data_IF_666877704059
#
_entry.id   IF_666877704059
#
_cell.length_a   1.000
_cell.length_b   1.000
_cell.length_c   1.000
_cell.angle_alpha   90.00
_cell.angle_beta   90.00
_cell.angle_gamma   90.00
#
_symmetry.space_group_name_H-M   'P 1'
#
loop_
_entity.id
_entity.type
_entity.pdbx_description
1 polymer ?
#
# COMPACT_ATOMS: atom_id res chain seq x y z
N UNK A 1 -51.97 2.13 -73.05
CA UNK A 1 -51.06 1.76 -72.28
C UNK A 1 -50.82 2.85 -71.64
N UNK A 2 -50.44 3.19 -70.38
CA UNK A 2 -50.46 1.82 -69.35
C UNK A 2 -51.05 2.40 -67.60
N UNK A 3 -51.08 1.40 -67.26
CA UNK A 3 -51.75 1.30 -65.71
C UNK A 3 -51.81 2.30 -64.62
N UNK A 4 -52.77 3.08 -63.48
CA UNK A 4 -52.56 3.06 -62.37
C UNK A 4 -51.18 2.14 -61.37
N UNK A 5 -50.80 3.03 -60.05
CA UNK A 5 -50.43 2.81 -59.14
C UNK A 5 -49.37 4.20 -58.15
N UNK A 6 -49.95 4.10 -57.01
CA UNK A 6 -50.25 3.86 -55.72
C UNK A 6 -48.99 2.64 -54.95
N UNK A 7 -48.79 2.77 -53.90
CA UNK A 7 -49.15 4.26 -52.98
C UNK A 7 -47.71 4.39 -52.47
N UNK A 8 -47.61 4.54 -51.12
CA UNK A 8 -47.57 4.24 -49.87
C UNK A 8 -47.24 4.73 -48.68
N UNK A 9 -47.71 4.58 -47.40
CA UNK A 9 -47.38 5.73 -46.23
C UNK A 9 -46.59 5.37 -45.38
N UNK A 10 -45.80 5.53 -44.28
CA UNK A 10 -45.00 5.65 -43.07
C UNK A 10 -45.81 6.95 -42.08
N UNK A 11 -46.62 6.09 -40.92
CA UNK A 11 -46.35 6.73 -39.77
C UNK A 11 -45.59 6.70 -38.36
N UNK A 12 -45.12 7.84 -38.00
CA UNK A 12 -44.08 7.40 -37.11
C UNK A 12 -44.64 7.07 -35.17
N UNK A 13 -44.10 6.08 -34.94
CA UNK A 13 -44.50 5.59 -33.48
C UNK A 13 -43.72 6.26 -32.44
N UNK A 14 -43.90 6.91 -31.32
CA UNK A 14 -43.04 7.66 -30.22
C UNK A 14 -43.28 6.55 -29.17
N UNK A 15 -42.50 5.40 -29.02
CA UNK A 15 -41.97 5.22 -27.79
C UNK A 15 -41.67 5.87 -26.39
N UNK A 16 -42.74 6.07 -25.71
CA UNK A 16 -42.01 6.63 -24.20
C UNK A 16 -41.20 5.78 -23.52
N UNK A 17 -39.78 5.47 -23.10
CA UNK A 17 -39.20 4.93 -22.14
C UNK A 17 -39.43 5.62 -20.94
N UNK A 18 -39.99 5.73 -19.84
CA UNK A 18 -40.07 6.07 -18.73
C UNK A 18 -39.59 4.80 -17.89
N UNK A 19 -38.18 5.34 -17.72
CA UNK A 19 -37.75 4.57 -16.46
C UNK A 19 -37.55 4.94 -15.19
N UNK A 20 -38.38 4.33 -14.21
CA UNK A 20 -38.40 4.51 -13.40
C UNK A 20 -37.27 4.13 -11.91
N UNK A 21 -36.25 4.90 -12.88
CA UNK A 21 -34.98 4.59 -11.31
C UNK A 21 -35.08 5.08 -10.14
N UNK A 22 -34.69 4.22 -9.87
CA UNK A 22 -34.97 4.03 -7.51
C UNK A 22 -33.65 4.97 -7.57
N UNK A 23 -33.73 6.12 -6.81
CA UNK A 23 -32.85 7.18 -6.44
C UNK A 23 -32.32 6.15 -5.42
N UNK A 24 -31.43 5.50 -5.44
CA UNK A 24 -30.51 4.86 -3.93
C UNK A 24 -30.05 5.74 -3.32
N UNK A 25 -30.68 6.04 -2.26
CA UNK A 25 -30.30 7.18 -1.03
C UNK A 25 -29.25 7.28 -0.42
N UNK A 26 -28.15 7.10 -1.12
CA UNK A 26 -26.45 7.45 -0.19
C UNK A 26 -25.99 8.85 -0.81
N UNK A 27 -25.22 9.25 0.12
CA UNK A 27 -24.21 10.65 -0.16
C UNK A 27 -23.37 9.62 -1.23
N UNK A 28 -22.76 10.34 -2.33
CA UNK A 28 -21.67 9.35 -2.84
C UNK A 28 -20.25 9.62 -2.58
N UNK A 29 -19.59 8.51 -1.05
CA UNK A 29 -18.51 8.63 -0.31
C UNK A 29 -17.57 7.58 -1.96
N UNK A 30 -16.76 8.70 -2.26
CA UNK A 30 -15.58 8.40 -2.87
C UNK A 30 -14.70 7.70 -2.38
N UNK A 31 -14.63 6.65 -3.34
CA UNK A 31 -13.22 6.15 -2.40
C UNK A 31 -12.41 6.58 -1.46
N UNK A 32 -12.12 7.79 -1.78
CA UNK A 32 -10.93 8.30 -1.50
C UNK A 32 -11.09 9.72 0.19
N UNK A 33 -12.58 9.68 0.01
CA UNK A 33 -13.20 9.97 1.50
C UNK A 33 -13.28 9.35 2.06
N UNK A 34 -13.62 7.83 2.05
CA UNK A 34 -13.31 6.74 3.06
C UNK A 34 -12.33 6.36 3.14
N UNK A 35 -10.73 6.37 2.94
CA UNK A 35 -9.48 6.25 2.60
C UNK A 35 -9.04 7.24 3.85
N UNK A 36 -9.03 8.91 3.74
CA UNK A 36 -9.02 9.06 4.57
C UNK A 36 -9.80 9.59 5.64
N UNK A 37 -10.74 8.83 6.18
CA UNK A 37 -11.46 8.80 7.38
C UNK A 37 -10.88 7.71 8.15
N UNK A 38 -10.13 6.45 7.60
CA UNK A 38 -9.95 4.70 8.30
C UNK A 38 -8.26 5.64 8.56
N UNK A 39 -7.53 6.82 8.25
CA UNK A 39 -6.45 6.48 8.72
C UNK A 39 -6.06 6.72 10.14
N UNK A 40 -5.41 6.52 10.56
CA UNK A 40 -4.77 7.21 11.45
C UNK A 40 -4.00 8.74 11.67
N UNK A 41 -4.41 9.70 12.38
CA UNK A 41 -3.52 11.01 12.41
C UNK A 41 -2.86 11.53 13.78
N UNK A 42 -2.29 12.53 13.57
CA UNK A 42 -1.61 13.28 14.81
C UNK A 42 -1.93 12.65 16.08
N UNK A 43 -3.63 12.55 16.13
CA UNK A 43 -4.34 12.69 17.46
C UNK A 43 -4.01 11.25 18.15
N UNK A 44 -4.09 10.35 17.27
CA UNK A 44 -3.82 8.78 17.41
C UNK A 44 -2.66 8.58 18.15
N UNK A 45 -1.41 9.02 18.06
CA UNK A 45 -0.01 9.26 18.17
C UNK A 45 -0.14 10.13 19.73
N UNK A 46 1.08 9.44 20.46
CA UNK A 46 1.58 10.50 21.74
C UNK A 46 2.30 11.85 21.37
N UNK A 47 1.71 12.70 22.05
CA UNK A 47 2.30 14.49 21.75
C UNK A 47 3.96 14.50 21.54
N UNK A 48 4.05 14.93 20.39
CA UNK A 48 5.77 15.40 20.33
C UNK A 48 6.31 13.84 19.29
N UNK A 49 5.61 13.05 18.49
CA UNK A 49 5.80 12.59 17.46
C UNK A 49 6.00 13.44 16.26
N UNK A 50 6.55 13.20 15.32
CA UNK A 50 6.34 14.08 14.07
C UNK A 50 5.50 13.29 13.05
N UNK A 51 4.17 13.67 12.74
CA UNK A 51 3.53 12.76 11.78
C UNK A 51 3.22 13.96 10.66
N UNK A 52 2.88 13.29 9.19
CA UNK A 52 2.62 13.66 8.08
C UNK A 52 2.00 12.92 7.29
N UNK A 53 1.01 13.72 6.50
CA UNK A 53 0.22 13.04 5.30
C UNK A 53 1.52 13.10 4.37
N UNK A 54 1.04 12.02 3.59
CA UNK A 54 1.97 11.90 2.28
C UNK A 54 0.57 11.95 0.88
N UNK A 55 1.02 12.94 0.11
CA UNK A 55 0.09 13.25 -0.80
C UNK A 55 0.51 12.53 -2.54
N UNK A 56 0.29 11.87 -2.68
CA UNK A 56 0.99 10.87 -4.08
C UNK A 56 0.19 11.91 -5.23
N UNK A 57 1.17 12.12 -6.48
CA UNK A 57 0.81 12.71 -7.59
C UNK A 57 -0.21 12.42 -8.64
N UNK A 58 -1.11 12.87 -9.02
CA UNK A 58 -1.96 12.03 -9.48
C UNK A 58 -1.16 11.83 -11.00
N UNK A 59 -1.55 10.47 -11.71
CA UNK A 59 -0.86 9.95 -12.42
C UNK A 59 0.76 9.49 -12.17
N UNK A 60 1.77 9.96 -11.37
CA UNK A 60 2.73 9.72 -11.07
C UNK A 60 2.68 8.15 -10.70
N UNK A 61 3.56 7.08 -11.01
CA UNK A 61 3.88 6.22 -10.00
C UNK A 61 4.69 6.39 -8.64
N UNK A 62 4.13 5.49 -7.69
CA UNK A 62 5.26 5.36 -6.65
C UNK A 62 6.52 5.04 -6.95
N UNK A 63 7.25 6.28 -5.84
CA UNK A 63 8.98 6.05 -6.15
C UNK A 63 9.55 6.52 -7.70
N UNK A 64 8.47 7.38 -8.71
CA UNK A 64 9.28 7.92 -9.88
C UNK A 64 10.31 8.29 -9.44
N UNK A 65 11.14 8.77 -10.22
CA UNK A 65 12.41 9.31 -9.58
C UNK A 65 13.54 9.01 -8.91
N UNK A 66 12.97 7.81 -7.91
CA UNK A 66 13.87 7.28 -7.28
C UNK A 66 14.87 6.50 -7.87
N UNK A 67 15.95 6.19 -6.91
CA UNK A 67 17.14 4.94 -7.87
C UNK A 67 16.48 3.78 -7.81
N UNK A 68 16.73 3.04 -9.41
CA UNK A 68 16.28 1.51 -9.64
C UNK A 68 16.37 0.67 -8.70
N UNK A 69 15.87 -0.75 -8.27
CA UNK A 69 16.19 -1.68 -7.11
C UNK A 69 17.26 -2.07 -7.33
N UNK A 70 18.11 -2.32 -6.54
CA UNK A 70 19.37 -2.95 -6.55
C UNK A 70 19.19 -4.06 -7.47
N UNK A 71 20.48 -4.56 -8.22
CA UNK A 71 20.11 -6.02 -8.62
C UNK A 71 20.73 -7.10 -7.55
N UNK A 72 19.88 -8.13 -7.45
CA UNK A 72 19.91 -9.23 -6.40
C UNK A 72 20.09 -10.53 -7.12
N UNK A 73 20.64 -11.85 -6.55
CA UNK A 73 20.29 -12.99 -6.56
C UNK A 73 20.11 -13.62 -5.69
N UNK A 74 18.89 -14.66 -5.68
CA UNK A 74 18.18 -14.48 -7.11
C UNK A 74 17.72 -13.68 -7.88
N UNK A 75 17.54 -13.39 -9.00
CA UNK A 75 16.61 -11.45 -9.36
C UNK A 75 15.09 -11.93 -9.26
N UNK A 76 15.31 -10.53 -8.98
CA UNK A 76 13.57 -9.63 -8.50
C UNK A 76 13.73 -9.78 -6.98
N UNK A 77 14.63 -10.51 -5.99
CA UNK A 77 14.03 -10.68 -4.85
C UNK A 77 14.85 -9.02 -4.25
N UNK A 78 15.40 -8.46 -4.75
CA UNK A 78 15.40 -6.81 -3.80
C UNK A 78 14.10 -6.21 -4.29
N UNK A 79 13.09 -6.60 -4.71
CA UNK A 79 12.06 -5.50 -4.50
C UNK A 79 10.77 -6.32 -4.50
N UNK A 80 10.74 -8.01 -4.27
CA UNK A 80 9.83 -8.93 -4.37
C UNK A 80 8.18 -8.12 -4.07
N UNK A 81 8.13 -7.83 -2.95
CA UNK A 81 7.11 -7.56 -2.18
C UNK A 81 6.46 -6.39 -2.75
N UNK A 82 7.66 -5.29 -3.15
CA UNK A 82 7.11 -4.24 -3.54
C UNK A 82 6.31 -4.33 -5.35
N UNK A 83 7.17 -5.04 -5.67
CA UNK A 83 6.55 -6.06 -6.68
C UNK A 83 5.20 -6.81 -7.22
N UNK A 84 4.96 -7.09 -5.79
CA UNK A 84 3.67 -8.69 -5.88
C UNK A 84 2.36 -6.78 -5.71
N UNK A 85 3.34 -6.13 -4.95
CA UNK A 85 1.93 -5.10 -4.14
C UNK A 85 1.95 -4.33 -5.30
N UNK A 86 2.70 -4.19 -6.49
CA UNK A 86 2.17 -3.01 -7.64
C UNK A 86 1.77 -3.65 -8.78
N UNK A 87 1.36 -5.08 -8.98
CA UNK A 87 0.99 -6.21 -9.40
C UNK A 87 -0.44 -6.38 -9.21
N UNK A 88 -0.81 -6.04 -7.90
CA UNK A 88 -1.75 -7.06 -7.38
C UNK A 88 -2.92 -5.70 -6.74
N UNK A 89 -2.42 -4.57 -5.98
CA UNK A 89 -3.33 -3.61 -5.88
C UNK A 89 -3.11 -2.43 -6.78
N UNK A 90 -4.15 -1.34 -6.75
CA UNK A 90 -4.67 0.04 -7.44
C UNK A 90 -3.84 0.86 -6.48
N UNK A 91 -3.13 2.25 -7.02
CA UNK A 91 -2.47 2.63 -6.45
C UNK A 91 -2.67 4.63 -6.81
N UNK A 92 -2.21 5.19 -6.39
CA UNK A 92 -2.48 6.80 -6.02
C UNK A 92 -4.03 7.13 -5.82
N UNK A 93 -4.13 8.38 -6.41
CA UNK A 93 -5.41 8.93 -5.90
C UNK A 93 -6.80 8.54 -5.49
N UNK A 94 -7.19 8.28 -4.72
CA UNK A 94 -8.65 7.65 -4.48
C UNK A 94 -8.48 6.06 -4.05
N UNK A 95 -7.56 5.23 -4.33
CA UNK A 95 -7.32 4.01 -4.31
C UNK A 95 -6.01 4.29 -3.36
N UNK A 96 -5.12 4.81 -3.27
CA UNK A 96 -4.05 4.75 -1.95
C UNK A 96 -4.24 6.01 -0.87
N UNK A 97 -4.01 5.69 -0.55
CA UNK A 97 -3.75 6.89 1.25
C UNK A 97 -2.53 6.92 1.69
N UNK A 98 -1.59 7.34 2.17
CA UNK A 98 -0.08 7.18 2.86
C UNK A 98 0.46 8.24 4.09
N UNK A 99 0.94 7.75 4.82
CA UNK A 99 1.13 8.85 6.38
C UNK A 99 2.61 8.33 6.30
N UNK A 100 3.38 9.24 7.15
CA UNK A 100 4.78 8.90 7.83
C UNK A 100 4.41 9.37 9.80
N UNK A 101 5.03 8.52 10.11
CA UNK A 101 5.35 8.92 11.85
C UNK A 101 6.48 8.57 12.25
N UNK A 102 7.18 9.56 12.97
CA UNK A 102 8.13 9.13 13.08
C UNK A 102 8.49 9.65 14.68
N UNK A 103 9.87 9.42 15.32
CA UNK A 103 9.77 8.74 16.75
C UNK A 103 11.59 8.92 16.97
N UNK A 104 11.89 9.25 17.54
CA UNK A 104 13.20 9.01 18.00
C UNK A 104 13.46 7.71 18.26
N UNK A 105 14.19 7.06 17.42
CA UNK A 105 14.80 5.73 16.94
C UNK A 105 14.03 4.79 15.61
N UNK A 106 13.00 5.36 15.01
CA UNK A 106 11.87 4.61 14.79
C UNK A 106 11.26 5.58 13.51
N UNK A 107 11.47 5.57 12.02
CA UNK A 107 10.50 6.45 11.16
C UNK A 107 9.73 5.37 10.34
N UNK A 108 8.84 5.44 10.60
CA UNK A 108 7.68 4.47 10.01
C UNK A 108 6.94 5.53 8.97
N UNK A 109 6.53 4.50 7.60
CA UNK A 109 5.56 5.10 7.03
C UNK A 109 4.47 3.40 6.36
N UNK A 110 3.40 4.51 6.43
CA UNK A 110 2.12 3.45 6.25
C UNK A 110 0.92 3.98 5.34
N UNK A 111 0.74 3.21 4.50
CA UNK A 111 -0.04 2.78 3.08
C UNK A 111 -1.29 1.98 3.66
N UNK A 112 -2.45 2.94 3.28
CA UNK A 112 -3.99 2.04 3.17
C UNK A 112 -4.38 2.36 1.93
N UNK A 113 -4.59 1.08 1.18
CA UNK A 113 -5.42 0.69 0.07
C UNK A 113 -6.96 0.22 0.11
N UNK A 114 -7.73 0.82 -1.19
CA UNK A 114 -8.99 0.68 -1.40
C UNK A 114 -9.66 -0.72 -1.48
N UNK A 115 -8.28 -1.87 -1.78
CA UNK A 115 -8.49 -3.01 -1.89
C UNK A 115 -7.63 -3.91 -1.39
N UNK A 116 -8.10 -4.65 -1.18
CA UNK A 116 -7.31 -5.78 -0.12
C UNK A 116 -5.96 -6.27 -1.03
N UNK A 117 -4.52 -6.56 0.23
CA UNK A 117 -3.11 -7.09 -0.24
C UNK A 117 -3.77 -8.91 -0.74
N UNK A 118 -2.30 -9.10 -1.79
CA UNK A 118 -2.31 -10.73 -1.77
C UNK A 118 -1.42 -11.30 -1.09
N UNK A 119 -1.55 -11.24 0.58
CA UNK A 119 -0.98 -12.09 1.36
C UNK A 119 -0.34 -13.55 1.23
N UNK A 120 -1.17 -13.92 0.20
CA UNK A 120 -0.61 -15.48 -0.75
C UNK A 120 0.66 -15.45 -1.36
N UNK A 121 0.91 -14.50 -2.41
CA UNK A 121 1.30 -14.12 -3.43
C UNK A 121 2.54 -13.27 -2.44
N UNK A 122 2.36 -12.32 -1.37
CA UNK A 122 2.94 -11.96 -0.34
C UNK A 122 4.39 -12.44 0.31
N UNK A 123 3.51 -13.70 0.79
CA UNK A 123 4.10 -14.68 1.68
C UNK A 123 4.75 -15.44 0.80
N UNK A 124 4.32 -15.95 -0.45
CA UNK A 124 4.99 -16.94 -1.50
C UNK A 124 6.44 -15.80 -1.77
N UNK A 125 6.60 -14.35 -2.06
CA UNK A 125 7.34 -13.55 -2.45
C UNK A 125 8.49 -13.70 -1.33
N UNK A 126 7.98 -13.28 -0.04
CA UNK A 126 9.16 -13.37 0.96
C UNK A 126 10.02 -14.62 1.19
N UNK A 127 9.22 -15.89 1.26
CA UNK A 127 9.76 -17.13 1.57
C UNK A 127 10.93 -17.64 0.71
N UNK A 128 10.27 -16.98 -0.61
CA UNK A 128 11.57 -17.32 -2.03
C UNK A 128 12.61 -16.41 -2.15
N UNK A 129 12.83 -15.18 -0.98
CA UNK A 129 13.56 -14.53 -0.87
C UNK A 129 14.28 -14.03 0.49
N UNK A 130 13.31 -15.58 1.13
CA UNK A 130 14.34 -15.35 3.16
C UNK A 130 15.80 -15.17 2.94
N UNK A 131 16.67 -15.41 2.10
CA UNK A 131 18.13 -15.07 1.57
C UNK A 131 18.36 -14.86 0.44
N UNK A 132 19.08 -13.70 -0.05
CA UNK A 132 19.26 -12.97 -1.18
C UNK A 132 20.94 -12.37 -0.91
N UNK A 133 21.74 -12.09 -2.18
CA UNK A 133 22.41 -11.18 -2.37
C UNK A 133 21.65 -9.85 -3.16
N UNK A 134 22.49 -8.63 -2.90
CA UNK A 134 22.62 -7.28 -3.74
C UNK A 134 23.18 -7.09 -3.85
N UNK A 135 23.61 -5.78 -5.03
CA UNK A 135 24.54 -5.38 -5.77
C UNK A 135 24.57 -4.14 -6.06
N UNK A 136 25.47 -3.24 -5.57
CA UNK A 136 25.83 -1.84 -6.48
C UNK A 136 25.71 -1.81 -7.93
N UNK A 137 26.58 -2.78 -8.31
CA UNK A 137 26.65 -2.74 -9.65
C UNK A 137 27.49 -4.63 -10.04
N UNK A 138 27.36 -5.23 -11.24
CA UNK A 138 27.57 -6.54 -11.08
C UNK A 138 29.05 -7.22 -10.92
N UNK A 139 30.33 -6.07 -10.71
CA UNK A 139 31.27 -6.57 -10.10
C UNK A 139 31.21 -6.26 -8.67
N UNK A 140 30.50 -5.39 -7.90
CA UNK A 140 30.59 -5.84 -6.76
C UNK A 140 30.38 -7.10 -5.58
N UNK A 141 31.01 -7.01 -4.66
CA UNK A 141 30.88 -8.43 -3.92
C UNK A 141 29.42 -7.87 -3.42
N UNK A 142 28.35 -9.27 -3.43
CA UNK A 142 27.09 -9.30 -3.06
C UNK A 142 27.05 -8.86 -1.12
N UNK A 143 25.61 -8.34 -0.95
CA UNK A 143 25.49 -7.87 0.13
C UNK A 143 24.19 -8.65 0.78
N UNK A 144 24.76 -9.50 1.48
CA UNK A 144 23.76 -10.39 2.14
C UNK A 144 22.75 -10.02 2.91
N UNK A 145 21.99 -9.97 2.53
CA UNK A 145 20.05 -9.77 2.69
C UNK A 145 19.54 -10.87 3.29
N UNK A 146 18.58 -10.89 4.44
CA UNK A 146 17.80 -12.06 5.23
C UNK A 146 16.84 -11.62 5.59
N UNK A 147 16.02 -12.31 5.19
CA UNK A 147 14.39 -11.55 5.36
C UNK A 147 13.51 -12.74 6.94
N UNK A 148 13.53 -12.46 7.61
CA UNK A 148 12.88 -12.88 8.76
C UNK A 148 11.62 -12.80 9.20
N UNK A 149 10.83 -13.50 9.19
CA UNK A 149 9.54 -13.40 9.73
C UNK A 149 8.88 -13.41 10.98
N UNK A 150 7.97 -12.32 11.57
CA UNK A 150 8.13 -11.83 12.75
C UNK A 150 6.90 -12.31 13.82
N UNK A 151 5.98 -12.64 14.56
CA UNK A 151 4.80 -12.45 14.70
C UNK A 151 3.99 -11.28 14.36
N UNK A 152 3.06 -12.16 13.27
CA UNK A 152 1.69 -11.40 13.25
C UNK A 152 0.45 -12.25 13.44
N UNK A 153 -0.68 -11.48 12.99
CA UNK A 153 -1.97 -12.14 13.32
C UNK A 153 -2.72 -12.91 11.96
N UNK A 154 -3.52 -13.81 12.12
CA UNK A 154 -3.94 -14.15 10.78
C UNK A 154 -3.88 -13.76 9.81
N UNK A 155 -4.68 -12.80 9.30
CA UNK A 155 -4.90 -11.47 8.26
C UNK A 155 -3.36 -10.56 7.99
N UNK A 156 -2.41 -10.61 8.56
CA UNK A 156 -1.50 -10.08 8.61
C UNK A 156 -0.12 -11.27 8.58
N UNK A 157 0.86 -10.31 8.01
CA UNK A 157 2.28 -11.11 7.70
C UNK A 157 3.22 -9.49 8.40
N UNK A 158 4.33 -10.37 9.27
CA UNK A 158 5.18 -9.09 9.25
C UNK A 158 6.71 -10.06 9.24
N UNK A 159 7.90 -8.80 8.78
CA UNK A 159 9.37 -9.08 8.23
C UNK A 159 10.14 -8.11 9.04
N UNK A 160 11.44 -8.66 9.15
CA UNK A 160 12.52 -7.55 9.41
C UNK A 160 13.38 -8.19 7.63
N UNK A 161 13.95 -7.44 7.48
CA UNK A 161 15.01 -7.64 6.48
C UNK A 161 16.18 -7.16 6.81
N UNK A 162 17.60 -7.79 7.60
CA UNK A 162 18.49 -7.43 7.70
C UNK A 162 19.43 -7.36 6.59
N UNK A 163 20.22 -6.54 6.69
CA UNK A 163 21.43 -6.55 5.47
C UNK A 163 22.51 -6.31 6.17
N UNK A 164 23.83 -6.97 6.02
CA UNK A 164 25.26 -6.79 6.55
C UNK A 164 26.03 -6.31 5.65
N UNK A 165 26.27 -4.55 5.90
CA UNK A 165 27.29 -3.94 5.09
C UNK A 165 28.50 -3.12 5.93
N UNK A 166 29.43 -3.80 5.25
CA UNK A 166 30.82 -2.60 6.18
C UNK A 166 31.72 -3.51 7.73
N UNK A 167 30.54 -4.63 7.79
CA UNK A 167 30.49 -5.28 8.99
C UNK A 167 29.62 -5.17 10.26
N UNK A 168 28.53 -4.31 9.61
CA UNK A 168 27.15 -3.64 10.33
C UNK A 168 26.12 -4.00 9.93
N UNK A 169 25.57 -4.91 10.67
CA UNK A 169 24.11 -5.51 10.62
C UNK A 169 22.74 -3.99 10.36
N UNK A 170 22.47 -3.68 9.51
CA UNK A 170 20.73 -2.71 9.25
C UNK A 170 19.66 -3.57 8.91
N UNK A 171 18.77 -3.23 10.15
CA UNK A 171 17.48 -3.55 10.26
C UNK A 171 16.44 -2.91 9.24
N UNK A 172 15.54 -3.04 8.34
CA UNK A 172 14.48 -2.31 8.30
C UNK A 172 13.00 -3.16 8.27
N UNK A 173 11.78 -3.00 8.64
CA UNK A 173 10.63 -3.83 8.81
C UNK A 173 9.72 -3.70 7.94
N UNK A 174 8.99 -4.07 7.72
CA UNK A 174 7.69 -4.74 6.57
C UNK A 174 6.74 -5.53 7.53
N UNK A 175 5.33 -4.96 7.31
CA UNK A 175 4.14 -5.59 7.48
C UNK A 175 3.32 -5.52 6.50
N UNK A 176 2.01 -6.26 6.23
CA UNK A 176 1.14 -6.44 5.70
C UNK A 176 0.22 -6.81 6.10
N UNK A 177 -1.02 -6.35 6.11
CA UNK A 177 -2.23 -6.84 6.88
C UNK A 177 -3.86 -6.69 5.83
N UNK A 178 -4.96 -6.84 5.92
CA UNK A 178 -5.86 -6.81 5.41
C UNK A 178 -7.09 -6.72 6.68
N UNK A 179 -8.07 -5.64 6.18
CA UNK A 179 -8.80 -5.40 7.61
C UNK A 179 -10.09 -4.18 6.63
N UNK A 180 -11.30 -4.75 7.15
CA UNK A 180 -12.74 -3.88 6.54
C UNK A 180 -12.98 -3.79 5.05
N UNK A 181 -12.11 -5.10 4.15
CA UNK A 181 -11.80 -5.22 2.75
C UNK A 181 -10.83 -4.02 2.31
N UNK A 182 -10.25 -3.41 3.10
CA UNK A 182 -9.08 -2.81 2.24
C UNK A 182 -7.68 -3.57 3.32
N UNK A 183 -6.98 -2.79 2.52
CA UNK A 183 -5.03 -3.60 2.52
C UNK A 183 -4.60 -2.24 3.66
N UNK A 184 -3.64 -2.92 4.08
CA UNK A 184 -2.98 -2.50 4.94
C UNK A 184 -1.49 -2.50 4.81
N UNK A 185 -0.56 -1.92 4.41
CA UNK A 185 1.10 -2.08 4.32
C UNK A 185 1.75 -1.22 5.17
N UNK A 186 2.89 -1.46 5.14
CA UNK A 186 4.00 -0.27 5.74
C UNK A 186 5.16 -0.90 5.95
N UNK A 187 6.11 0.38 6.07
CA UNK A 187 7.75 -0.25 6.17
C UNK A 187 8.27 0.73 7.48
N UNK A 188 9.18 0.16 8.17
CA UNK A 188 9.71 1.04 9.31
C UNK A 188 11.28 0.75 9.09
N UNK A 189 12.13 1.89 9.12
CA UNK A 189 13.59 2.05 9.30
C UNK A 189 14.04 2.86 10.45
N UNK A 190 15.10 2.36 11.14
CA UNK A 190 15.90 3.24 12.04
C UNK A 190 16.47 3.78 11.61
N UNK A 191 15.54 4.95 12.69
CA UNK A 191 16.39 6.30 12.61
C UNK A 191 16.44 7.37 13.96
N UNK A 192 17.60 7.57 13.97
CA UNK A 192 17.91 8.37 15.38
C UNK A 192 17.98 9.58 15.25
N UNK A 193 16.75 10.19 15.48
CA UNK A 193 16.31 11.93 15.48
C UNK A 193 15.68 12.89 17.01
N UNK A 194 17.16 12.82 17.77
CA UNK A 194 17.50 13.73 19.01
C UNK A 194 16.13 14.65 19.49
N UNK A 195 15.78 15.27 18.41
CA UNK A 195 14.78 16.07 18.31
C UNK A 195 13.25 15.98 18.57
N UNK A 196 13.23 14.86 18.40
CA UNK A 196 11.71 14.16 18.76
C UNK A 196 12.10 13.54 20.35
N UNK A 197 10.88 13.84 21.22
CA UNK A 197 10.95 13.75 22.06
C UNK A 197 10.83 11.96 22.52
N UNK A 198 9.66 11.69 21.89
CA UNK A 198 9.03 10.68 22.16
C UNK A 198 9.90 9.25 21.54
N UNK A 199 10.55 8.32 22.07
CA UNK A 199 11.26 7.29 21.82
C UNK A 199 10.58 6.64 20.86
N UNK A 200 10.84 5.71 19.80
CA UNK A 200 10.54 4.88 19.48
C UNK A 200 11.43 3.15 19.31
N UNK A 201 11.15 2.02 19.52
CA UNK A 201 11.74 0.60 19.37
C UNK A 201 10.73 -0.66 18.27
N UNK A 202 11.96 -0.02 17.72
CA UNK A 202 11.76 -1.25 16.26
C UNK A 202 12.19 -2.50 17.13
N UNK A 203 11.35 -3.97 16.42
CA UNK A 203 10.11 -3.88 15.61
C UNK A 203 8.72 -3.55 16.28
N UNK A 204 8.82 -3.02 17.51
CA UNK A 204 7.43 -3.28 18.27
C UNK A 204 6.68 -1.51 17.85
N UNK A 205 7.15 -0.49 18.10
CA UNK A 205 6.62 0.57 17.53
C UNK A 205 6.19 0.46 16.52
N UNK A 206 6.52 0.10 15.46
CA UNK A 206 5.91 0.16 14.02
C UNK A 206 4.88 -1.14 13.95
N UNK A 207 4.86 -2.60 15.00
CA UNK A 207 3.61 -3.39 14.73
C UNK A 207 3.01 -3.00 15.33
N UNK A 208 2.96 -2.16 16.53
CA UNK A 208 2.08 -1.54 17.08
C UNK A 208 1.10 -0.24 16.52
N UNK A 209 1.76 0.32 15.77
CA UNK A 209 1.30 1.40 14.60
C UNK A 209 0.12 0.59 13.62
N UNK A 210 0.85 -0.84 13.17
CA UNK A 210 0.27 -1.68 12.17
C UNK A 210 -0.82 -1.76 12.35
N UNK A 211 -1.10 -2.30 13.89
CA UNK A 211 -2.15 -3.00 14.67
C UNK A 211 -3.38 -1.87 14.75
N UNK A 212 -3.02 -0.89 15.14
CA UNK A 212 -3.52 0.37 15.64
C UNK A 212 -4.47 0.57 14.14
N UNK A 213 -3.63 0.92 13.09
CA UNK A 213 -4.27 1.08 11.73
C UNK A 213 -5.30 0.08 10.94
N UNK A 214 -4.87 -1.38 10.91
CA UNK A 214 -5.78 -2.40 11.18
C UNK A 214 -7.17 -2.20 11.68
N UNK A 215 -6.97 -1.85 13.21
CA UNK A 215 -7.87 -1.93 13.91
C UNK A 215 -8.96 -0.62 13.77
N UNK A 216 -8.35 0.58 13.75
CA UNK A 216 -9.03 1.77 12.89
C UNK A 216 -9.84 1.12 12.10
N UNK A 217 -9.67 0.47 10.87
CA UNK A 217 -10.12 0.04 9.78
C UNK A 217 -11.36 -0.96 9.97
N UNK A 218 -10.87 -1.74 10.98
CA UNK A 218 -11.96 -2.98 11.13
C UNK A 218 -13.14 -2.21 12.40
N UNK A 219 -12.65 -1.23 12.79
CA UNK A 219 -13.93 -0.08 13.89
C UNK A 219 -14.48 0.75 12.88
N UNK A 220 -14.76 1.25 11.52
CA UNK A 220 -14.93 2.13 10.43
C UNK A 220 -16.06 1.36 9.59
#
# INVERSE_FOLDING_TARGET
MTRVMAAVALGAVTVGLSGCGSVVAGTPTWPGEHLEKVLLTQADFPAGVVYDRITDEPGTPDGAGGPPSMLSRPPGCANALTDVIAKTAERGPGSAAKYSVAFDGARIVMTVLSSRLDLGSLAAAAARCEHFETFFDTRSPGIPITTTTLPSGPDALAYEQTMQLGGSTNSFYMSFANAGGMGVFGAAFPTKNPTISVKGTLPQTFLDTAQRQAARIAAS
#
